data_IF_973964914724
#
_entry.id   IF_973964914724
#
_cell.length_a   1.000
_cell.length_b   1.000
_cell.length_c   1.000
_cell.angle_alpha   90.00
_cell.angle_beta   90.00
_cell.angle_gamma   90.00
#
_symmetry.space_group_name_H-M   'P 1'
#
loop_
_entity.id
_entity.type
_entity.pdbx_description
1 polymer ?
#
# COMPACT_ATOMS: atom_id res chain seq x y z
N UNK A 1 6.84 9.48 4.10
CA UNK A 1 5.81 9.55 3.67
C UNK A 1 4.89 10.71 4.12
N UNK A 2 4.34 10.39 5.55
CA UNK A 2 3.65 11.41 6.28
C UNK A 2 4.11 12.61 6.39
N UNK A 3 4.98 12.97 6.72
CA UNK A 3 6.32 14.26 6.55
C UNK A 3 6.26 14.51 5.07
N UNK A 4 6.47 13.93 4.12
CA UNK A 4 6.49 14.31 2.59
C UNK A 4 5.41 15.22 2.72
N UNK A 5 4.03 14.29 2.90
CA UNK A 5 2.75 14.93 2.12
C UNK A 5 2.61 15.99 2.96
N UNK A 6 2.41 16.36 4.32
CA UNK A 6 2.64 17.79 5.30
C UNK A 6 3.34 18.68 5.31
N UNK A 7 3.84 18.67 3.84
CA UNK A 7 5.28 19.66 3.62
C UNK A 7 6.32 20.14 5.16
N UNK A 8 6.29 19.07 6.00
CA UNK A 8 6.91 19.32 6.88
C UNK A 8 8.58 18.94 6.82
N UNK A 9 8.73 18.84 5.33
CA UNK A 9 10.02 18.86 5.11
C UNK A 9 10.90 19.99 4.04
N UNK A 10 11.28 19.93 4.46
CA UNK A 10 12.12 21.29 2.66
C UNK A 10 13.18 20.91 2.25
N UNK A 11 13.48 21.26 0.65
CA UNK A 11 14.87 21.06 0.42
C UNK A 11 15.63 19.92 -0.02
N UNK A 12 16.75 19.53 0.37
CA UNK A 12 17.64 18.67 0.32
C UNK A 12 16.78 16.92 1.34
N UNK A 13 16.23 17.46 2.26
CA UNK A 13 15.55 16.47 3.49
C UNK A 13 14.29 15.81 2.75
N UNK A 14 13.19 16.59 1.99
CA UNK A 14 11.92 16.05 0.93
C UNK A 14 12.32 14.90 -0.24
N UNK A 15 13.87 16.01 -0.75
CA UNK A 15 14.34 14.75 -1.82
C UNK A 15 14.82 13.39 -1.10
N UNK A 16 15.73 13.74 -0.38
CA UNK A 16 15.73 12.27 0.36
C UNK A 16 15.21 11.42 1.02
N UNK A 17 14.03 12.23 1.62
CA UNK A 17 12.69 11.46 2.19
C UNK A 17 12.53 10.48 0.92
N UNK A 18 11.60 11.31 -0.11
CA UNK A 18 11.37 11.09 -1.04
C UNK A 18 11.92 9.49 -1.71
N UNK A 19 13.38 10.06 -2.05
CA UNK A 19 14.22 8.93 -2.28
C UNK A 19 14.19 7.39 -1.32
N UNK A 20 14.39 7.55 -0.07
CA UNK A 20 14.02 6.75 0.76
C UNK A 20 12.84 5.93 0.72
N UNK A 21 11.70 6.34 0.46
CA UNK A 21 10.54 6.29 0.19
C UNK A 21 10.14 5.40 -1.06
N UNK A 22 10.74 5.78 -2.00
CA UNK A 22 10.85 4.85 -3.55
C UNK A 22 11.54 3.94 -2.99
N UNK A 23 12.95 3.32 -2.51
CA UNK A 23 13.94 2.43 -2.23
C UNK A 23 13.13 1.68 -1.51
N UNK A 24 12.48 1.83 -0.14
CA UNK A 24 11.61 0.84 0.59
C UNK A 24 10.34 -0.05 -0.38
N UNK A 25 9.54 0.84 -1.12
CA UNK A 25 8.86 -0.16 -1.94
C UNK A 25 9.41 -0.35 -3.37
N UNK A 26 10.86 -0.51 -2.98
CA UNK A 26 11.06 -1.34 -4.45
C UNK A 26 12.21 -2.48 -4.06
N UNK A 27 11.88 -2.52 -2.35
CA UNK A 27 12.92 -3.54 -2.01
C UNK A 27 12.23 -4.80 -1.00
N UNK A 28 12.29 -6.15 -1.05
CA UNK A 28 11.85 -7.31 -0.36
C UNK A 28 11.95 -6.84 1.45
N UNK A 29 10.48 -6.62 1.88
CA UNK A 29 10.31 -6.07 3.26
C UNK A 29 9.54 -7.31 3.83
N UNK A 30 9.50 -7.67 5.16
CA UNK A 30 8.80 -8.51 5.33
C UNK A 30 8.44 -10.16 4.96
N UNK A 31 9.17 -10.52 4.07
CA UNK A 31 8.75 -11.29 3.22
C UNK A 31 8.26 -11.09 1.95
N UNK A 32 7.70 -9.89 1.67
CA UNK A 32 6.99 -9.85 0.40
C UNK A 32 7.97 -8.91 -0.80
N UNK A 33 7.66 -9.37 -1.75
CA UNK A 33 8.21 -8.47 -2.82
C UNK A 33 8.15 -7.42 -3.28
N UNK A 34 9.16 -6.71 -4.24
CA UNK A 34 9.13 -5.34 -4.08
C UNK A 34 7.36 -5.06 -4.97
N UNK A 35 6.78 -3.72 -4.23
CA UNK A 35 6.23 -3.24 -4.69
C UNK A 35 4.85 -3.86 -4.01
N UNK A 36 4.94 -4.54 -2.75
CA UNK A 36 3.70 -5.02 -1.70
C UNK A 36 3.44 -3.63 -1.21
N UNK A 37 2.28 -3.85 -0.91
CA UNK A 37 1.44 -2.41 -0.04
C UNK A 37 1.75 -3.03 1.44
N UNK A 38 2.68 -2.09 1.98
CA UNK A 38 3.05 -2.75 3.56
C UNK A 38 2.87 -1.58 4.68
N UNK A 39 2.03 -0.50 3.80
CA UNK A 39 1.44 0.75 4.88
C UNK A 39 -0.09 0.28 5.52
N UNK A 40 -0.20 0.73 6.48
CA UNK A 40 -1.98 0.40 6.98
C UNK A 40 -2.38 1.90 6.92
N UNK A 41 -3.60 1.75 7.25
CA UNK A 41 -5.08 2.89 7.08
C UNK A 41 -4.44 4.47 6.69
N UNK A 42 -3.92 5.05 7.26
CA UNK A 42 -3.04 6.37 7.26
C UNK A 42 -1.84 6.53 5.90
N UNK A 43 -1.36 5.59 5.87
CA UNK A 43 -0.18 5.30 5.21
C UNK A 43 -0.54 5.36 3.61
N UNK A 44 -1.29 4.17 3.28
CA UNK A 44 -2.18 3.72 2.32
C UNK A 44 -2.63 4.75 1.56
N UNK A 45 -3.85 5.73 2.10
CA UNK A 45 -4.41 6.80 1.79
C UNK A 45 -3.34 7.69 0.62
N UNK A 46 -1.76 8.34 1.20
CA UNK A 46 -0.89 8.82 1.31
C UNK A 46 0.24 8.38 0.06
N UNK A 47 0.36 7.15 0.10
CA UNK A 47 1.57 6.82 -0.33
C UNK A 47 1.73 7.09 -1.99
N UNK A 48 0.58 6.85 -2.94
CA UNK A 48 0.58 7.19 -4.31
C UNK A 48 0.81 8.76 -4.83
N UNK A 49 0.39 9.32 -3.74
CA UNK A 49 0.06 11.05 -3.57
C UNK A 49 1.91 11.45 -2.88
N UNK A 50 2.56 11.01 -2.67
CA UNK A 50 3.76 11.22 -1.93
C UNK A 50 4.59 11.19 -2.91
N UNK A 51 4.45 9.85 -3.55
CA UNK A 51 5.62 9.70 -5.04
C UNK A 51 5.73 10.41 -5.82
N UNK A 52 4.10 10.54 -6.15
CA UNK A 52 3.70 11.81 -7.51
C UNK A 52 4.32 13.52 -7.13
N UNK A 53 3.83 13.75 -6.18
CA UNK A 53 3.85 14.82 -6.34
C UNK A 53 5.58 15.00 -5.87
N UNK A 54 6.53 14.33 -5.64
CA UNK A 54 7.78 14.07 -5.35
C UNK A 54 8.72 13.50 -6.79
N UNK A 55 7.85 13.04 -8.09
CA UNK A 55 8.23 12.85 -9.24
C UNK A 55 8.53 11.57 -9.54
N UNK A 56 7.91 10.71 -8.65
CA UNK A 56 8.08 9.01 -8.71
C UNK A 56 6.96 8.87 -9.01
N UNK A 57 5.85 9.17 -9.80
CA UNK A 57 4.35 8.76 -10.57
C UNK A 57 4.62 7.28 -11.22
N UNK A 58 5.87 6.91 -11.88
CA UNK A 58 5.97 5.93 -12.59
C UNK A 58 6.26 4.97 -11.69
N UNK A 59 6.26 4.88 -10.05
CA UNK A 59 6.48 3.68 -9.05
C UNK A 59 5.16 3.71 -8.03
N UNK A 60 4.65 4.92 -8.53
CA UNK A 60 3.43 5.10 -8.06
C UNK A 60 1.93 3.78 -8.61
N UNK A 61 2.50 4.45 -10.00
CA UNK A 61 1.65 3.53 -11.33
C UNK A 61 2.01 1.84 -10.95
N UNK A 62 3.46 1.56 -10.17
CA UNK A 62 4.14 0.11 -10.14
C UNK A 62 3.22 -0.41 -9.11
N UNK A 63 3.39 0.18 -8.20
CA UNK A 63 2.71 0.09 -6.81
C UNK A 63 1.37 -0.71 -6.92
N UNK A 64 0.49 0.41 -7.79
CA UNK A 64 -0.87 0.34 -8.02
C UNK A 64 -1.50 -0.70 -8.88
N UNK A 65 -0.41 -1.24 -9.66
CA UNK A 65 -0.50 -2.02 -10.41
C UNK A 65 0.02 -3.48 -10.05
N UNK A 66 1.00 -3.55 -9.08
CA UNK A 66 1.03 -4.62 -8.70
C UNK A 66 0.09 -5.94 -8.14
N UNK A 67 -0.17 -7.21 -8.40
CA UNK A 67 -1.09 -8.01 -8.01
C UNK A 67 -1.03 -8.55 -6.83
N UNK A 68 0.29 -9.23 -6.74
CA UNK A 68 0.32 -9.85 -5.84
C UNK A 68 0.18 -9.33 -4.57
N UNK A 69 -0.15 -10.62 -3.37
CA UNK A 69 -0.40 -10.02 -1.90
C UNK A 69 0.77 -9.48 -1.19
N UNK A 70 1.22 -8.94 -0.23
CA UNK A 70 -0.18 -7.63 0.05
C UNK A 70 -0.39 -6.80 -1.64
N UNK A 71 -1.52 -6.20 -1.65
CA UNK A 71 -1.77 -4.86 -2.82
C UNK A 71 -2.91 -4.68 -2.77
N UNK A 72 -3.08 -3.45 -3.66
CA UNK A 72 -4.26 -3.19 -3.93
C UNK A 72 -5.50 -3.87 -4.82
N UNK A 73 -4.68 -4.51 -6.05
CA UNK A 73 -5.36 -5.73 -6.94
C UNK A 73 -5.40 -7.05 -6.39
N UNK A 74 -5.13 -7.25 -5.25
CA UNK A 74 -4.87 -8.81 -5.27
C UNK A 74 -6.40 -9.16 -4.86
N UNK A 75 -7.41 -7.78 -3.50
CA UNK A 75 -8.72 -8.48 -3.47
C UNK A 75 -9.47 -8.66 -4.94
N UNK A 76 -9.49 -7.61 -5.89
CA UNK A 76 -9.90 -7.48 -6.97
C UNK A 76 -9.53 -9.06 -7.98
N UNK A 77 -8.35 -9.64 -8.15
CA UNK A 77 -8.07 -10.72 -8.76
C UNK A 77 -8.83 -11.77 -8.41
N UNK A 78 -8.82 -11.94 -6.74
CA UNK A 78 -9.85 -12.74 -5.98
C UNK A 78 -11.46 -12.34 -5.64
N UNK A 79 -11.61 -11.72 -6.93
CA UNK A 79 -13.15 -12.00 -7.04
C UNK A 79 -13.76 -10.31 -6.29
N UNK A 80 -13.09 -9.57 -5.46
CA UNK A 80 -13.35 -8.69 -5.17
C UNK A 80 -14.46 -7.10 -5.99
N UNK A 81 -15.39 -6.73 -5.22
CA UNK A 81 -16.62 -5.98 -6.34
C UNK A 81 -16.44 -4.88 -5.27
N UNK A 82 -15.76 -4.83 -4.61
CA UNK A 82 -15.76 -3.61 -2.95
C UNK A 82 -14.20 -3.96 -2.68
N UNK A 83 -13.95 -2.61 -2.03
CA UNK A 83 -12.53 -2.54 -0.89
C UNK A 83 -12.71 -3.59 0.43
N UNK A 84 -11.99 -4.12 0.90
CA UNK A 84 -12.41 -5.32 1.86
C UNK A 84 -11.41 -4.41 3.50
N UNK A 85 -12.12 -4.42 4.26
CA UNK A 85 -11.29 -3.79 5.42
C UNK A 85 -10.03 -4.49 5.61
N UNK A 86 -9.44 -5.63 5.25
CA UNK A 86 -7.86 -6.04 5.55
C UNK A 86 -7.49 -6.45 4.05
N UNK A 87 -6.33 -6.36 3.64
CA UNK A 87 -5.37 -6.98 2.53
C UNK A 87 -5.90 -8.55 2.84
N UNK A 88 -5.44 -9.09 3.75
CA UNK A 88 -5.62 -10.11 4.53
C UNK A 88 -7.30 -10.71 4.50
N UNK A 89 -8.40 -9.96 3.85
CA UNK A 89 -9.62 -10.39 4.57
C UNK A 89 -9.79 -11.70 3.70
N UNK A 90 -9.63 -11.94 2.58
CA UNK A 90 -9.10 -13.43 2.07
C UNK A 90 -7.75 -13.46 1.35
N UNK A 91 -6.76 -14.53 1.67
CA UNK A 91 -6.13 -15.01 1.03
C UNK A 91 -6.27 -16.66 0.57
N UNK A 92 -5.42 -16.82 -0.59
CA UNK A 92 -5.34 -18.28 -1.59
C UNK A 92 -4.61 -19.20 -0.50
N UNK A 93 -4.36 -19.04 0.43
CA UNK A 93 -3.05 -19.49 1.16
C UNK A 93 -4.09 -20.03 2.24
N UNK A 94 -4.60 -19.15 3.16
CA UNK A 94 -5.56 -19.05 4.37
C UNK A 94 -6.89 -19.01 4.34
N UNK A 95 -7.57 -18.86 3.51
CA UNK A 95 -8.79 -18.80 2.86
C UNK A 95 -9.53 -17.41 3.45
N UNK A 96 -10.13 -17.22 4.34
CA UNK A 96 -11.11 -16.49 5.23
C UNK A 96 -10.07 -15.82 6.31
N UNK A 97 -9.58 -16.56 6.70
CA UNK A 97 -8.46 -16.52 7.98
C UNK A 97 -9.18 -16.84 9.26
N UNK A 98 -8.64 -16.84 10.35
CA UNK A 98 -9.08 -17.20 11.49
C UNK A 98 -10.31 -15.94 12.64
N UNK A 99 -10.25 -14.85 12.28
CA UNK A 99 -10.28 -13.95 13.18
C UNK A 99 -11.53 -12.83 12.00
N UNK A 100 -12.82 -13.86 11.85
CA UNK A 100 -13.70 -13.05 11.66
C UNK A 100 -14.92 -12.08 12.27
N UNK A 101 -14.19 -11.60 13.30
CA UNK A 101 -15.03 -10.79 14.28
C UNK A 101 -14.95 -9.50 13.36
N UNK A 102 -13.98 -9.03 13.10
CA UNK A 102 -13.18 -7.69 12.66
C UNK A 102 -13.03 -8.34 11.16
N UNK A 103 -13.60 -8.27 9.84
CA UNK A 103 -13.40 -8.62 8.47
C UNK A 103 -14.43 -8.59 7.53
N UNK A 104 -14.72 -6.73 7.32
CA UNK A 104 -15.61 -6.52 6.25
C UNK A 104 -15.31 -6.73 5.10
N UNK A 105 -16.22 -6.64 3.84
CA UNK A 105 -15.57 -6.76 2.64
C UNK A 105 -15.97 -5.81 2.12
N UNK A 106 -16.72 -4.78 2.54
CA UNK A 106 -17.35 -3.50 2.15
C UNK A 106 -16.64 -2.57 2.58
N UNK A 107 -15.60 -2.12 2.68
CA UNK A 107 -15.36 -1.53 3.78
C UNK A 107 -14.24 -0.23 2.64
N UNK A 108 -14.57 1.01 3.08
CA UNK A 108 -14.14 2.65 1.76
C UNK A 108 -12.72 2.39 1.79
N UNK A 109 -12.09 1.63 3.21
CA UNK A 109 -10.52 2.47 3.70
C UNK A 109 -10.06 0.88 4.23
N UNK A 110 -8.42 0.42 3.36
CA UNK A 110 -8.13 -0.29 3.93
C UNK A 110 -6.96 -0.43 5.39
N UNK A 111 -7.11 -1.56 6.19
CA UNK A 111 -6.56 -1.91 7.24
C UNK A 111 -5.55 -2.71 6.83
N UNK A 112 -4.76 -2.57 8.07
CA UNK A 112 -3.38 -4.38 7.85
C UNK A 112 -3.90 -5.34 8.87
#
# INVERSE_FOLDING_TARGET
MLFLWHSMVDGDLQKKMAAHLAAAIKTLMAGYPAYSLLTGFIGTAWISKALSDNGMSEEAYRLLQYEGYPSWLYPVKNGATTIWERLNSYTVKDGFGENNSMNSFNHYSLEL
#
